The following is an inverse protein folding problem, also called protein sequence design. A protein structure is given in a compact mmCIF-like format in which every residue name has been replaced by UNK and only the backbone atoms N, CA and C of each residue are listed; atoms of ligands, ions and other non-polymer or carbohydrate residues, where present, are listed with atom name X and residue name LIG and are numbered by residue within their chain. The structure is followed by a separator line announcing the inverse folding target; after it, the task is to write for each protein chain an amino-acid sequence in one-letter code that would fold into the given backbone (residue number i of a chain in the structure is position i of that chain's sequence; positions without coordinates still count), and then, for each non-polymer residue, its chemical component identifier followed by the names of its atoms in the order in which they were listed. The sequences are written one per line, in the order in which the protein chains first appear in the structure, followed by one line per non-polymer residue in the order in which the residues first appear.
data_IF_124536409910
#
_entry.id   IF_124536409910
#
_cell.length_a   1.000
_cell.length_b   1.000
_cell.length_c   1.000
_cell.angle_alpha   90.00
_cell.angle_beta   90.00
_cell.angle_gamma   90.00
#
_symmetry.space_group_name_H-M   'P 1'
#
loop_
_entity.id
_entity.type
_entity.pdbx_description
1 polymer ?
#
# COMPACT_ATOMS: atom_id res chain seq x y z
N UNK A 1 20.06 14.09 16.04
CA UNK A 1 21.69 14.63 16.04
C UNK A 1 21.58 14.36 14.10
N UNK A 2 21.69 15.55 13.38
CA UNK A 2 21.47 14.82 11.83
C UNK A 2 22.91 14.75 11.16
N UNK A 3 23.28 13.38 11.54
CA UNK A 3 24.38 13.43 10.42
C UNK A 3 24.19 14.07 8.46
N UNK A 4 24.25 14.99 8.20
CA UNK A 4 25.05 15.53 7.22
C UNK A 4 25.95 15.34 6.74
N UNK A 5 26.46 14.23 6.34
CA UNK A 5 27.57 13.95 5.37
C UNK A 5 27.64 14.64 4.09
N UNK A 6 27.83 15.67 3.95
CA UNK A 6 28.40 16.40 2.73
C UNK A 6 29.52 16.73 2.30
N UNK A 7 30.02 15.52 1.16
CA UNK A 7 30.90 15.45 0.38
C UNK A 7 30.80 16.43 -0.58
N UNK A 8 31.45 17.37 -1.25
CA UNK A 8 31.62 18.40 -2.30
C UNK A 8 31.04 17.21 -3.62
N UNK A 9 29.79 18.54 -3.54
CA UNK A 9 28.84 18.60 -5.25
C UNK A 9 27.92 17.23 -4.99
N UNK A 10 28.27 16.12 -3.84
CA UNK A 10 27.79 14.43 -3.76
C UNK A 10 26.04 15.03 -3.34
N UNK A 11 24.88 14.18 -4.93
CA UNK A 11 23.57 13.99 -4.25
C UNK A 11 23.78 13.29 -2.42
N UNK A 12 22.64 14.04 -2.17
CA UNK A 12 22.51 13.17 -0.87
C UNK A 12 22.29 11.27 -0.74
N UNK A 13 22.74 10.88 -0.59
CA UNK A 13 22.54 9.56 -0.46
C UNK A 13 21.08 9.17 0.38
N UNK A 14 20.19 8.19 -0.24
CA UNK A 14 19.29 8.07 0.47
C UNK A 14 18.19 8.88 0.69
N UNK A 15 17.96 10.36 0.06
CA UNK A 15 16.76 10.70 -0.35
C UNK A 15 15.83 10.61 -0.45
N UNK A 16 14.30 10.65 0.42
CA UNK A 16 13.00 9.88 0.61
C UNK A 16 11.59 10.65 -0.08
N UNK A 17 11.29 10.84 -0.95
CA UNK A 17 10.02 11.11 -1.07
C UNK A 17 8.93 10.66 -0.63
N UNK A 18 7.66 10.93 0.37
CA UNK A 18 6.73 9.75 0.72
C UNK A 18 5.63 10.62 -0.36
N UNK A 19 4.97 9.34 -1.01
CA UNK A 19 4.09 9.84 -1.77
C UNK A 19 2.34 8.97 -1.24
N UNK A 20 1.47 10.22 -1.09
CA UNK A 20 0.52 9.88 -0.24
C UNK A 20 -0.59 9.77 -0.92
N UNK A 21 -1.79 9.00 -1.30
CA UNK A 21 -2.76 8.97 -2.16
C UNK A 21 -3.90 9.51 -1.20
N UNK A 22 -5.23 10.61 -1.79
CA UNK A 22 -6.05 11.22 -0.81
C UNK A 22 -7.32 10.94 -1.72
N UNK A 23 -8.36 10.65 -1.21
CA UNK A 23 -9.74 10.56 -1.95
C UNK A 23 -10.65 11.34 -0.77
N UNK A 24 -11.44 12.07 -0.73
CA UNK A 24 -12.46 12.11 0.49
C UNK A 24 -11.71 12.11 1.97
N UNK A 25 -10.25 12.84 2.05
CA UNK A 25 -9.94 12.72 3.42
C UNK A 25 -10.81 13.72 4.70
N UNK A 26 -10.67 12.69 5.67
CA UNK A 26 -10.88 13.79 6.75
C UNK A 26 -10.38 14.84 7.22
N UNK A 27 -10.79 15.39 8.51
CA UNK A 27 -9.51 16.60 8.96
C UNK A 27 -8.52 16.10 10.03
N UNK A 28 -8.36 14.99 9.93
CA UNK A 28 -7.41 14.50 10.86
C UNK A 28 -5.68 14.38 9.64
N UNK A 29 -6.07 14.35 8.52
CA UNK A 29 -5.05 14.39 7.71
C UNK A 29 -3.89 15.02 7.85
N UNK A 30 -3.61 16.62 8.49
CA UNK A 30 -3.03 17.31 8.77
C UNK A 30 -2.19 16.95 9.44
N UNK A 31 -2.81 16.36 10.46
CA UNK A 31 -1.84 15.68 11.61
C UNK A 31 -1.17 14.63 11.41
N UNK A 32 -1.44 14.01 10.40
CA UNK A 32 -0.58 12.86 9.60
C UNK A 32 0.23 13.48 8.87
N UNK A 33 0.53 14.56 8.12
CA UNK A 33 1.16 15.54 7.36
C UNK A 33 2.53 15.43 8.47
N UNK A 34 2.11 16.25 9.64
CA UNK A 34 2.97 16.70 10.54
C UNK A 34 3.98 15.93 11.32
N UNK A 35 3.62 14.85 11.24
CA UNK A 35 4.05 13.71 11.84
C UNK A 35 5.23 12.54 10.85
N UNK A 36 4.65 13.47 9.26
CA UNK A 36 6.17 13.14 8.48
C UNK A 36 7.05 14.27 7.86
N UNK A 37 6.74 15.19 8.81
CA UNK A 37 7.77 16.49 8.56
C UNK A 37 8.96 16.11 9.36
N UNK A 38 10.21 16.21 8.65
CA UNK A 38 11.70 16.24 8.94
C UNK A 38 12.11 14.21 9.17
N UNK A 39 10.98 13.40 8.75
CA UNK A 39 11.05 12.43 7.99
C UNK A 39 11.62 11.56 6.46
N UNK A 40 11.07 12.81 6.19
CA UNK A 40 11.09 12.67 4.72
C UNK A 40 11.73 14.00 4.03
N UNK A 41 12.53 13.69 2.70
CA UNK A 41 12.66 15.24 1.74
C UNK A 41 11.43 15.87 1.29
N UNK A 42 10.50 15.09 0.92
CA UNK A 42 9.75 15.55 0.32
C UNK A 42 7.83 15.13 0.39
N UNK A 43 7.43 15.60 0.61
CA UNK A 43 5.75 15.05 0.82
C UNK A 43 5.05 15.22 -0.13
N UNK A 44 4.70 14.53 -1.26
CA UNK A 44 3.89 14.50 -2.31
C UNK A 44 2.23 13.97 -2.01
N UNK A 45 1.23 14.85 -2.28
CA UNK A 45 0.30 14.48 -2.06
C UNK A 45 -0.65 13.74 -3.55
N UNK A 46 -1.18 13.40 -3.53
CA UNK A 46 -1.76 13.19 -5.03
C UNK A 46 -3.07 13.04 -4.73
N UNK A 47 -4.09 13.98 -4.79
CA UNK A 47 -5.28 13.94 -4.43
C UNK A 47 -6.60 13.29 -5.96
N UNK A 48 -7.29 11.98 -5.40
CA UNK A 48 -7.53 11.48 -6.75
C UNK A 48 -9.28 11.54 -7.03
N UNK A 49 -8.98 13.00 -6.99
CA UNK A 49 -10.82 13.28 -7.46
C UNK A 49 -12.07 13.35 -6.44
N UNK A 50 -11.23 14.03 -5.14
CA UNK A 50 -12.22 14.21 -4.27
C UNK A 50 -12.75 15.37 -4.28
N UNK A 51 -13.82 15.73 -3.14
CA UNK A 51 -14.91 16.62 -3.40
C UNK A 51 -13.91 18.19 -2.71
N UNK A 52 -14.97 19.58 -3.21
CA UNK A 52 -14.12 20.65 -3.12
C UNK A 52 -13.85 20.81 -1.75
N UNK A 53 -14.36 20.08 -0.57
CA UNK A 53 -14.08 20.58 0.94
C UNK A 53 -12.60 19.70 1.09
N UNK A 54 -12.58 18.60 0.28
CA UNK A 54 -11.16 18.30 0.63
C UNK A 54 -9.94 18.90 -0.04
N UNK A 55 -10.45 19.61 -1.00
CA UNK A 55 -9.39 20.22 -2.25
C UNK A 55 -9.32 20.70 -1.31
N UNK A 56 -10.20 22.08 -0.37
CA UNK A 56 -9.98 23.43 -0.22
C UNK A 56 -8.62 22.92 1.23
N UNK A 57 -9.07 21.83 2.26
CA UNK A 57 -8.26 21.75 3.30
C UNK A 57 -6.86 21.35 2.56
N UNK A 58 -6.57 20.29 1.83
CA UNK A 58 -5.67 20.15 0.97
C UNK A 58 -4.47 21.75 0.13
N UNK A 59 -6.10 22.24 -0.20
CA UNK A 59 -4.82 23.78 -0.42
C UNK A 59 -4.33 24.48 0.80
N UNK A 60 -4.69 24.24 1.86
CA UNK A 60 -3.88 25.22 3.26
C UNK A 60 -3.03 24.64 3.51
N UNK A 61 -2.70 23.13 2.98
CA UNK A 61 -1.14 22.44 3.13
C UNK A 61 -0.35 22.76 2.20
N UNK A 62 -0.31 23.34 0.96
CA UNK A 62 0.31 24.15 -0.10
C UNK A 62 1.87 23.87 0.07
N UNK A 63 1.92 25.11 0.93
CA UNK A 63 3.51 25.46 1.65
C UNK A 63 3.96 24.53 2.33
N UNK A 64 3.46 23.38 2.54
CA UNK A 64 3.94 21.94 3.40
C UNK A 64 4.67 20.89 2.33
N UNK A 65 3.52 20.81 1.49
CA UNK A 65 3.42 19.60 0.59
C UNK A 65 3.39 19.89 -0.57
N UNK A 66 4.15 18.94 -1.53
CA UNK A 66 3.30 19.05 -3.35
C UNK A 66 2.28 18.60 -3.24
N UNK A 67 1.34 19.23 -4.20
CA UNK A 67 -0.19 18.49 -4.47
C UNK A 67 -0.33 18.21 -6.39
N UNK A 68 -0.72 16.97 -5.96
CA UNK A 68 -1.31 16.90 -7.52
C UNK A 68 -2.44 16.44 -7.59
N UNK A 69 -3.52 17.39 -8.30
CA UNK A 69 -4.59 17.35 -8.13
C UNK A 69 -5.15 16.19 -9.77
N UNK A 70 -6.00 15.57 -9.33
CA UNK A 70 -6.54 14.38 -10.36
C UNK A 70 -8.19 15.12 -10.88
N UNK A 71 -8.32 15.60 -12.02
CA UNK A 71 -9.98 15.52 -12.15
C UNK A 71 -10.63 14.61 -12.02
N UNK A 72 -10.68 13.65 -11.41
CA UNK A 72 -11.92 12.31 -11.44
C UNK A 72 -10.95 11.16 -10.75
N UNK A 73 -11.40 10.07 -10.25
CA UNK A 73 -10.89 9.06 -9.45
C UNK A 73 -10.43 8.49 -10.45
N UNK A 74 -9.20 8.28 -10.60
CA UNK A 74 -8.64 7.42 -11.53
C UNK A 74 -8.33 6.34 -11.08
N UNK A 75 -8.49 5.60 -9.78
CA UNK A 75 -8.16 4.45 -9.16
C UNK A 75 -6.88 4.62 -8.40
N UNK A 76 -6.51 4.09 -7.41
CA UNK A 76 -5.00 4.39 -6.34
C UNK A 76 -3.99 3.40 -7.49
N UNK A 77 -4.03 2.62 -8.35
CA UNK A 77 -2.42 2.30 -9.25
C UNK A 77 -2.31 3.61 -9.83
N UNK A 78 -2.94 4.08 -10.88
CA UNK A 78 -3.22 5.55 -11.17
C UNK A 78 -2.45 6.26 -10.58
N UNK A 79 -2.96 6.85 -9.25
CA UNK A 79 -2.66 8.29 -8.57
C UNK A 79 -0.97 7.88 -7.52
N UNK A 80 -0.99 6.36 -7.52
CA UNK A 80 0.56 6.39 -7.31
C UNK A 80 1.55 5.99 -8.07
N UNK A 81 1.50 6.01 -9.30
CA UNK A 81 1.95 6.14 -10.55
C UNK A 81 2.20 7.37 -10.27
N UNK A 82 1.54 8.22 -10.53
CA UNK A 82 1.86 9.80 -10.60
C UNK A 82 2.44 10.58 -9.62
N UNK A 83 2.27 10.07 -8.38
CA UNK A 83 2.93 10.77 -7.10
C UNK A 83 4.75 10.24 -7.29
N UNK A 84 4.54 9.08 -8.00
CA UNK A 84 6.15 8.02 -7.91
C UNK A 84 6.99 8.60 -8.60
N UNK A 85 6.19 8.81 -10.04
CA UNK A 85 6.91 9.47 -11.37
C UNK A 85 7.40 10.92 -10.95
N UNK A 86 6.31 11.60 -10.40
CA UNK A 86 7.33 13.04 -9.98
C UNK A 86 8.08 13.01 -9.24
N UNK A 87 8.30 12.13 -8.47
CA UNK A 87 9.52 11.81 -7.04
C UNK A 87 10.48 11.39 -7.95
N UNK A 88 9.97 10.34 -8.98
CA UNK A 88 11.56 9.76 -9.40
C UNK A 88 12.45 10.67 -10.14
N UNK A 89 11.33 11.96 -10.97
CA UNK A 89 11.87 13.24 -11.64
C UNK A 89 12.28 14.30 -10.97
N UNK A 90 12.21 14.21 -9.83
CA UNK A 90 12.95 14.73 -8.82
C UNK A 90 14.11 14.30 -8.64
N UNK A 91 14.05 13.04 -8.57
CA UNK A 91 15.38 12.70 -8.87
C UNK A 91 15.69 12.07 -6.61
N UNK A 92 14.71 11.80 -6.82
CA UNK A 92 14.89 11.06 -4.87
C UNK A 92 15.02 9.27 -5.32
N UNK A 93 15.85 9.15 -4.21
CA UNK A 93 16.21 7.41 -4.33
C UNK A 93 15.17 6.33 -3.63
N UNK A 94 14.72 6.79 -2.97
CA UNK A 94 13.27 5.98 -2.30
C UNK A 94 12.22 6.59 -2.35
N UNK A 95 11.12 5.96 -2.69
CA UNK A 95 9.60 6.50 -2.65
C UNK A 95 8.73 5.58 -1.42
N UNK A 96 8.48 6.60 -0.67
CA UNK A 96 7.70 5.88 0.59
C UNK A 96 6.16 5.95 0.14
N UNK A 97 5.15 5.04 0.10
CA UNK A 97 4.25 5.27 -0.09
C UNK A 97 3.24 4.86 1.27
N UNK A 98 2.02 5.77 0.99
CA UNK A 98 1.69 5.64 2.41
C UNK A 98 -0.34 5.78 2.21
N UNK A 99 -1.11 5.20 2.90
CA UNK A 99 -2.48 5.65 2.81
C UNK A 99 -2.79 6.99 3.90
N UNK A 100 -3.69 7.42 3.60
CA UNK A 100 -4.17 8.69 3.98
C UNK A 100 -4.05 8.75 5.37
N UNK A 101 -4.45 7.07 6.05
CA UNK A 101 -4.35 7.28 7.51
C UNK A 101 -4.30 6.10 8.16
N UNK A 102 -2.94 5.89 8.02
CA UNK A 102 -1.45 5.74 8.07
C UNK A 102 -0.80 6.66 9.42
N UNK A 103 0.13 6.11 10.47
CA UNK A 103 0.71 6.88 11.04
C UNK A 103 2.31 6.15 11.47
N UNK A 104 3.20 7.65 10.24
CA UNK A 104 4.20 7.13 10.65
C UNK A 104 4.79 6.90 12.15
N UNK A 105 5.67 5.89 12.64
CA UNK A 105 6.62 5.68 13.64
C UNK A 105 7.54 6.51 13.73
N UNK A 106 8.29 7.22 15.14
CA UNK A 106 9.44 8.39 14.40
C UNK A 106 10.59 7.75 14.27
N UNK A 107 11.25 6.55 14.24
CA UNK A 107 12.13 5.73 13.58
C UNK A 107 11.93 4.63 12.74
N UNK A 108 11.00 4.51 12.05
CA UNK A 108 10.40 3.40 11.06
C UNK A 108 11.63 4.00 10.20
N UNK A 109 11.22 4.70 9.06
CA UNK A 109 11.99 5.12 7.99
C UNK A 109 13.70 4.78 7.53
N UNK A 110 13.90 5.52 9.98
CA UNK A 110 15.50 4.98 9.51
C UNK A 110 16.17 4.18 9.90
N UNK A 111 14.97 2.98 10.77
CA UNK A 111 15.47 1.54 10.74
C UNK A 111 15.16 0.58 9.53
N UNK A 112 14.40 1.51 8.58
CA UNK A 112 14.74 0.57 7.33
C UNK A 112 15.83 0.94 6.30
N UNK A 113 16.02 2.14 6.28
CA UNK A 113 17.19 2.59 5.76
C UNK A 113 18.62 1.81 6.13
N UNK A 114 18.89 2.21 7.54
CA UNK A 114 19.57 0.72 8.39
C UNK A 114 19.67 -0.06 7.94
N UNK A 115 19.08 -0.69 8.05
CA UNK A 115 18.44 -2.44 7.82
C UNK A 115 19.30 -2.50 6.60
N UNK A 116 19.25 -2.02 6.25
CA UNK A 116 19.09 -1.77 4.03
C UNK A 116 20.80 -1.71 3.88
N UNK A 117 21.66 -0.77 4.65
CA UNK A 117 22.87 0.05 4.48
C UNK A 117 23.38 -1.46 5.53
N UNK A 118 23.15 -1.98 6.23
CA UNK A 118 23.62 -3.36 6.58
C UNK A 118 23.68 -4.30 6.18
N UNK A 119 22.85 -4.59 4.81
CA UNK A 119 23.35 -5.73 4.12
C UNK A 119 24.26 -5.98 3.21
N UNK A 120 24.80 -7.03 2.79
CA UNK A 120 25.44 -7.55 2.11
C UNK A 120 25.67 -6.44 0.25
N UNK A 121 26.49 -6.86 -0.50
CA UNK A 121 26.61 -6.10 -1.62
C UNK A 121 25.10 -6.77 -2.59
N UNK A 122 25.37 -8.43 -2.48
CA UNK A 122 24.73 -8.99 -3.50
C UNK A 122 22.74 -8.89 -3.13
N UNK A 123 23.14 -8.64 -1.94
CA UNK A 123 21.11 -8.38 -1.57
C UNK A 123 20.96 -7.18 -1.34
N UNK A 124 22.07 -6.23 -1.34
CA UNK A 124 21.37 -4.87 -1.61
C UNK A 124 21.11 -4.63 -3.17
N UNK A 125 21.71 -4.97 -4.24
CA UNK A 125 21.25 -5.02 -5.81
C UNK A 125 19.96 -5.45 -5.91
N UNK A 126 19.70 -6.96 -4.83
CA UNK A 126 18.13 -7.04 -4.78
C UNK A 126 16.95 -7.20 -4.21
N UNK A 127 17.59 -5.95 -3.06
CA UNK A 127 16.37 -5.57 -3.03
C UNK A 127 16.15 -4.37 -3.58
N UNK A 128 14.39 -4.56 -3.77
CA UNK A 128 13.81 -3.60 -4.22
C UNK A 128 13.06 -2.66 -3.37
N UNK A 129 12.39 -3.04 -2.24
CA UNK A 129 11.41 -2.37 -1.41
C UNK A 129 11.51 -3.04 0.19
N UNK A 130 11.52 -2.16 0.83
CA UNK A 130 11.33 -2.48 2.42
C UNK A 130 10.05 -1.99 2.99
N UNK A 131 9.67 -3.09 4.05
CA UNK A 131 8.47 -2.59 4.32
C UNK A 131 8.16 -2.80 5.66
N UNK A 132 7.56 -1.83 6.17
CA UNK A 132 7.36 -1.93 8.32
C UNK A 132 6.94 -3.32 8.40
N UNK A 133 6.40 -3.75 10.02
CA UNK A 133 5.46 -4.41 10.85
C UNK A 133 4.39 -3.39 10.87
N UNK A 134 3.16 -4.42 10.27
CA UNK A 134 2.02 -2.82 10.67
C UNK A 134 1.26 -3.10 12.10
N UNK A 135 0.69 -2.36 12.71
CA UNK A 135 0.55 -2.22 14.37
C UNK A 135 -1.09 -1.88 14.11
N UNK A 136 -2.13 -2.09 14.91
CA UNK A 136 -3.00 -1.25 14.66
C UNK A 136 -2.63 -0.65 16.00
N UNK A 137 -3.23 0.68 16.25
CA UNK A 137 -3.41 1.55 17.11
C UNK A 137 -3.27 1.42 18.96
N UNK A 138 -4.48 0.59 18.75
CA UNK A 138 -4.65 -0.06 19.76
C UNK A 138 -3.51 -1.09 20.91
N UNK A 139 -3.16 -2.08 19.84
CA UNK A 139 -2.04 -2.58 19.86
C UNK A 139 -0.20 -1.82 20.73
N UNK A 140 -0.63 -0.84 19.63
CA UNK A 140 0.65 -0.19 19.63
C UNK A 140 1.12 0.74 20.77
N UNK A 141 -0.26 1.10 21.61
CA UNK A 141 -0.59 2.21 22.97
C UNK A 141 -0.19 0.79 23.67
N UNK A 142 -0.62 -0.67 23.73
CA UNK A 142 -0.57 -1.55 24.99
C UNK A 142 0.77 -1.82 25.21
N UNK A 143 1.48 -1.85 23.68
CA UNK A 143 3.26 -2.24 23.72
C UNK A 143 4.08 -1.06 24.05
N UNK A 144 3.47 0.13 23.80
CA UNK A 144 4.49 1.31 23.64
C UNK A 144 5.44 1.00 24.77
N UNK A 145 5.39 0.78 26.09
CA UNK A 145 6.05 0.46 27.04
C UNK A 145 7.60 -0.57 26.45
N UNK A 146 7.23 -1.08 25.78
CA UNK A 146 8.10 -2.56 25.70
C UNK A 146 8.71 -1.95 23.92
N UNK A 147 8.13 -1.09 23.00
CA UNK A 147 8.48 -0.98 21.92
C UNK A 147 9.55 -0.27 21.59
N UNK A 148 9.88 0.63 23.10
CA UNK A 148 11.32 1.76 23.08
C UNK A 148 12.43 0.93 23.50
N UNK A 149 12.47 -0.69 23.69
CA UNK A 149 13.40 -0.98 23.69
C UNK A 149 13.60 -2.57 22.29
N UNK A 150 12.79 -2.21 21.53
CA UNK A 150 13.23 -2.95 20.21
C UNK A 150 14.91 -2.11 19.81
N UNK A 151 15.97 -2.99 20.43
CA UNK A 151 16.91 -2.84 20.06
C UNK A 151 16.79 -2.42 18.39
N UNK A 152 17.62 -1.96 17.62
CA UNK A 152 17.89 -1.93 16.15
C UNK A 152 18.24 -2.94 15.77
N UNK A 153 17.54 -4.16 16.03
CA UNK A 153 18.14 -5.44 15.23
C UNK A 153 17.96 -5.12 13.72
N UNK A 154 18.87 -5.12 13.21
CA UNK A 154 19.34 -4.88 11.30
C UNK A 154 17.84 -6.68 10.95
N UNK A 155 17.35 -6.87 11.92
CA UNK A 155 16.78 -8.51 11.53
C UNK A 155 15.90 -7.70 10.45
N UNK A 156 15.37 -9.01 9.76
CA UNK A 156 14.79 -8.80 8.64
C UNK A 156 14.37 -9.90 8.29
N UNK A 157 12.99 -9.98 7.28
CA UNK A 157 12.41 -11.63 6.82
C UNK A 157 12.47 -11.27 4.95
N UNK A 158 12.39 -11.94 4.33
CA UNK A 158 11.64 -11.56 2.84
C UNK A 158 10.35 -12.19 2.92
N UNK A 159 9.76 -11.24 2.22
CA UNK A 159 8.07 -11.41 2.13
C UNK A 159 7.90 -11.83 0.31
N UNK A 160 6.89 -12.38 0.03
CA UNK A 160 6.12 -12.68 -0.92
C UNK A 160 5.79 -10.93 -1.52
N UNK A 161 4.57 -10.74 -0.65
CA UNK A 161 3.41 -9.70 -0.58
C UNK A 161 3.28 -9.23 0.61
N UNK A 162 3.05 -7.46 0.41
CA UNK A 162 3.16 -6.88 1.30
C UNK A 162 1.77 -6.00 0.64
N UNK A 163 1.20 -5.13 1.87
CA UNK A 163 0.43 -3.77 1.57
C UNK A 163 1.31 -2.46 1.14
N UNK A 164 0.27 -1.51 0.17
CA UNK A 164 0.96 -0.49 -0.39
C UNK A 164 1.96 0.62 0.82
N UNK A 165 1.03 0.69 1.69
CA UNK A 165 1.45 1.54 3.17
C UNK A 165 2.42 1.35 3.81
N UNK A 166 3.84 2.05 3.99
CA UNK A 166 4.80 2.19 4.48
C UNK A 166 5.51 1.54 3.59
N UNK A 167 5.27 0.97 2.69
CA UNK A 167 6.07 0.65 1.65
C UNK A 167 7.63 1.40 0.94
N UNK A 168 8.17 1.16 1.15
CA UNK A 168 9.79 2.00 1.27
C UNK A 168 10.37 1.34 0.14
N UNK A 169 10.26 2.00 -1.28
CA UNK A 169 10.93 1.32 -2.54
C UNK A 169 11.74 2.18 -3.58
N UNK A 170 13.03 1.30 -4.50
CA UNK A 170 13.86 1.88 -4.93
C UNK A 170 13.31 2.67 -6.19
N UNK A 171 13.65 4.19 -6.15
CA UNK A 171 13.23 4.61 -7.52
C UNK A 171 13.82 3.81 -8.57
N UNK A 172 15.41 3.67 -8.72
CA UNK A 172 15.60 2.68 -9.97
C UNK A 172 14.89 1.77 -10.33
N UNK A 173 14.63 0.94 -9.27
CA UNK A 173 13.86 -0.23 -9.37
C UNK A 173 12.31 -0.38 -9.93
N UNK A 174 12.13 0.88 -9.40
CA UNK A 174 10.37 1.27 -10.09
C UNK A 174 10.83 1.32 -11.73
N UNK A 175 11.57 2.16 -12.16
CA UNK A 175 11.68 2.63 -13.81
C UNK A 175 12.25 1.21 -14.14
N UNK A 176 12.91 0.23 -13.66
CA UNK A 176 13.25 -1.00 -14.96
C UNK A 176 12.12 -1.93 -15.04
N UNK A 177 11.42 -1.98 -13.46
CA UNK A 177 10.07 -3.02 -13.75
C UNK A 177 8.74 -2.87 -14.05
N UNK A 178 8.31 -1.25 -13.90
CA UNK A 178 7.57 -0.35 -14.53
C UNK A 178 6.42 -0.51 -13.02
N UNK A 179 5.91 0.47 -13.42
CA UNK A 179 4.74 0.87 -12.05
C UNK A 179 3.49 -0.40 -11.71
N UNK A 180 2.47 0.22 -11.37
CA UNK A 180 1.42 -0.26 -10.77
C UNK A 180 0.66 -0.31 -11.42
N UNK A 181 -0.02 -1.68 -11.90
CA UNK A 181 -1.03 -2.20 -13.17
C UNK A 181 -2.37 -1.48 -13.05
N UNK A 182 -2.41 -0.47 -13.23
CA UNK A 182 -3.66 1.04 -13.78
C UNK A 182 -5.00 -0.21 -14.52
N UNK A 183 -4.74 -0.84 -14.81
CA UNK A 183 -6.36 -2.24 -15.00
C UNK A 183 -6.22 -2.34 -13.76
N UNK A 184 -6.29 -2.53 -12.76
CA UNK A 184 -6.90 -3.33 -11.38
C UNK A 184 -7.18 -2.00 -10.67
N UNK A 185 -7.20 -0.64 -11.01
CA UNK A 185 -8.11 0.76 -10.36
C UNK A 185 -7.95 0.84 -8.73
N UNK A 186 -8.55 -0.37 -8.11
CA UNK A 186 -8.57 -0.61 -6.63
C UNK A 186 -8.37 -1.54 -6.36
N UNK A 187 -8.07 -2.40 -4.87
CA UNK A 187 -7.66 -3.81 -4.45
C UNK A 187 -6.65 -4.52 -5.14
N UNK A 188 -5.73 -5.40 -4.54
CA UNK A 188 -5.02 -6.36 -5.27
C UNK A 188 -3.81 -5.31 -6.00
N UNK A 189 -3.51 -4.45 -5.69
CA UNK A 189 -2.72 -3.43 -6.47
C UNK A 189 -1.54 -3.94 -6.24
N UNK A 190 -1.52 -3.80 -4.94
CA UNK A 190 0.26 -3.65 -4.11
C UNK A 190 0.44 -5.57 -4.25
N UNK A 191 -0.39 -6.53 -4.39
CA UNK A 191 -0.17 -7.74 -4.42
C UNK A 191 0.70 -7.84 -6.08
N UNK A 192 -0.09 -7.58 -6.98
CA UNK A 192 0.13 -7.65 -7.92
C UNK A 192 2.00 -6.89 -8.27
N UNK A 193 2.29 -5.88 -7.51
CA UNK A 193 3.66 -5.00 -7.89
C UNK A 193 4.14 -6.00 -7.14
N UNK A 194 3.99 -6.30 -6.00
CA UNK A 194 5.20 -7.28 -5.46
C UNK A 194 5.14 -7.91 -5.96
N UNK A 195 4.54 -9.27 -6.83
CA UNK A 195 4.34 -9.99 -7.91
C UNK A 195 5.25 -10.28 -8.56
N UNK A 196 4.93 -8.88 -9.30
CA UNK A 196 5.62 -8.55 -10.26
C UNK A 196 7.49 -8.26 -10.12
N UNK A 197 7.56 -7.48 -9.04
CA UNK A 197 8.91 -7.68 -8.94
C UNK A 197 9.74 -9.09 -8.46
N UNK A 198 8.91 -9.62 -7.57
CA UNK A 198 9.57 -11.04 -7.21
C UNK A 198 10.00 -12.19 -8.09
N UNK A 199 8.74 -12.32 -9.81
CA UNK A 199 8.89 -12.70 -10.88
C UNK A 199 10.16 -11.90 -11.85
N UNK A 200 10.30 -11.21 -11.28
CA UNK A 200 11.92 -10.21 -11.69
C UNK A 200 13.37 -10.51 -11.24
N UNK A 201 12.87 -11.21 -10.43
CA UNK A 201 14.41 -11.91 -9.48
C UNK A 201 14.41 -10.50 -7.91
N UNK A 202 13.57 -9.79 -8.31
CA UNK A 202 13.57 -9.15 -6.98
C UNK A 202 13.24 -9.14 -5.20
N UNK A 203 13.48 -8.94 -4.72
CA UNK A 203 13.58 -8.81 -2.66
C UNK A 203 12.42 -7.66 -2.24
N UNK A 204 11.79 -8.30 -1.74
CA UNK A 204 11.05 -7.27 -0.81
C UNK A 204 11.23 -8.00 0.78
N UNK A 205 11.93 -7.01 1.59
CA UNK A 205 12.16 -7.42 3.05
C UNK A 205 11.34 -6.56 4.26
N UNK A 206 10.73 -7.20 4.86
CA UNK A 206 9.73 -6.78 6.28
C UNK A 206 11.32 -6.56 7.17
N UNK A 207 11.25 -5.32 7.69
CA UNK A 207 12.11 -4.87 8.92
C UNK A 207 11.24 -5.07 10.05
N UNK A 208 11.75 -5.86 10.86
CA UNK A 208 11.20 -6.54 12.09
C UNK A 208 10.85 -4.91 12.89
N UNK A 209 12.30 -3.78 13.19
CA UNK A 209 12.03 -3.23 13.87
C UNK A 209 11.47 -1.69 13.34
N UNK A 210 10.78 -1.59 11.67
CA UNK A 210 10.25 -0.58 11.59
C UNK A 210 8.59 -0.53 11.49
N UNK A 211 8.22 0.02 12.45
CA UNK A 211 6.93 0.00 12.58
C UNK A 211 5.84 0.84 11.74
N UNK A 212 4.29 0.88 11.58
CA UNK A 212 3.71 1.52 10.79
C UNK A 212 2.45 1.09 11.87
N UNK A 213 1.96 2.45 12.31
CA UNK A 213 0.38 2.04 12.89
C UNK A 213 -0.69 2.23 11.85
N UNK A 214 -1.67 1.62 11.23
CA UNK A 214 -2.67 0.90 10.23
C UNK A 214 -4.00 1.02 11.00
N UNK A 215 -4.83 1.53 10.79
CA UNK A 215 -6.00 1.20 10.99
C UNK A 215 -6.33 0.71 10.74
N UNK A 216 -6.76 -0.91 10.78
CA UNK A 216 -7.62 -2.30 9.97
C UNK A 216 -9.14 -2.07 9.68
N UNK A 217 -9.38 -0.71 9.98
CA UNK A 217 -11.12 -0.59 10.47
C UNK A 217 -11.49 -1.29 11.56
N UNK A 218 -12.87 -1.07 11.99
CA UNK A 218 -13.42 -1.49 13.05
C UNK A 218 -13.94 -2.60 12.81
N UNK A 219 -13.49 -4.23 12.83
CA UNK A 219 -13.70 -5.35 12.21
C UNK A 219 -13.82 -6.04 13.33
N UNK A 220 -15.41 -6.34 13.44
CA UNK A 220 -16.33 -7.38 14.44
C UNK A 220 -15.94 -9.10 14.72
N UNK A 221 -15.30 -8.87 15.35
CA UNK A 221 -15.48 -10.93 15.56
C UNK A 221 -16.40 -11.47 16.00
N UNK A 222 -16.99 -11.94 14.83
CA UNK A 222 -18.03 -12.92 14.88
C UNK A 222 -17.58 -14.61 15.07
N UNK A 223 -18.54 -15.77 16.55
CA UNK A 223 -18.02 -16.84 16.49
C UNK A 223 -19.00 -17.62 15.79
N UNK A 224 -19.14 -18.76 15.17
CA UNK A 224 -20.07 -20.05 15.13
C UNK A 224 -19.33 -20.90 14.69
N UNK A 225 -19.60 -22.41 15.74
CA UNK A 225 -19.31 -23.71 15.83
C UNK A 225 -17.76 -23.55 17.12
N UNK A 226 -17.62 -22.19 17.43
CA UNK A 226 -16.10 -22.35 17.64
C UNK A 226 -15.32 -21.78 16.94
N UNK A 227 -15.18 -21.59 15.88
CA UNK A 227 -14.67 -20.97 14.62
C UNK A 227 -14.74 -19.00 14.95
N UNK A 228 -13.33 -18.63 15.10
CA UNK A 228 -13.20 -17.39 15.08
C UNK A 228 -13.63 -17.13 13.59
N UNK A 229 -14.86 -16.00 13.36
CA UNK A 229 -14.46 -15.30 11.78
C UNK A 229 -14.51 -13.76 11.80
N UNK A 230 -13.79 -13.17 11.23
CA UNK A 230 -14.00 -11.61 10.85
C UNK A 230 -14.84 -11.19 9.57
N UNK A 231 -16.09 -11.24 9.40
CA UNK A 231 -16.61 -10.57 8.33
C UNK A 231 -15.81 -9.17 8.11
N UNK A 232 -15.51 -8.91 6.87
CA UNK A 232 -15.04 -7.53 6.48
C UNK A 232 -16.46 -6.72 5.64
N UNK A 233 -17.11 -7.33 5.65
CA UNK A 233 -18.41 -6.58 4.93
C UNK A 233 -18.37 -5.66 3.98
N UNK A 234 -17.48 -5.32 3.08
CA UNK A 234 -17.44 -4.52 2.06
C UNK A 234 -18.02 -4.56 1.03
N UNK A 235 -18.55 -3.27 0.30
CA UNK A 235 -19.05 -2.59 -0.62
C UNK A 235 -19.80 -3.39 -1.58
N UNK A 236 -21.19 -4.04 -2.63
CA UNK A 236 -20.93 -4.54 -3.41
C UNK A 236 -19.87 -4.53 -4.51
N UNK A 237 -19.91 -3.01 -4.46
CA UNK A 237 -18.82 -2.51 -5.39
C UNK A 237 -17.10 -2.73 -5.29
N UNK A 238 -17.27 -2.89 -4.36
CA UNK A 238 -15.39 -3.59 -3.83
C UNK A 238 -15.67 -4.42 -4.28
N UNK A 239 -16.92 -5.77 -3.83
CA UNK A 239 -16.32 -7.22 -3.98
C UNK A 239 -16.52 -7.27 -5.42
N UNK A 240 -17.01 -6.59 -6.16
CA UNK A 240 -16.70 -6.54 -7.96
C UNK A 240 -15.14 -6.29 -7.97
N UNK A 241 -14.21 -5.36 -7.12
CA UNK A 241 -13.21 -5.27 -8.39
C UNK A 241 -12.48 -6.70 -7.55
N UNK A 242 -12.47 -6.75 -6.43
CA UNK A 242 -11.69 -8.26 -5.72
C UNK A 242 -11.83 -9.13 -6.41
N UNK A 243 -13.02 -9.15 -7.26
CA UNK A 243 -13.55 -10.91 -8.04
C UNK A 243 -12.76 -10.60 -9.45
N UNK A 244 -13.32 -9.38 -9.95
CA UNK A 244 -12.22 -9.16 -11.27
C UNK A 244 -10.88 -9.32 -11.40
N UNK A 245 -9.97 -8.78 -10.33
CA UNK A 245 -8.71 -7.93 -10.12
C UNK A 245 -8.04 -9.73 -9.53
N UNK A 246 -8.13 -10.66 -8.69
CA UNK A 246 -7.86 -11.82 -8.48
C UNK A 246 -7.92 -12.97 -9.65
N UNK A 247 -8.90 -13.10 -10.07
CA UNK A 247 -9.24 -13.79 -11.57
C UNK A 247 -7.99 -13.04 -12.33
N UNK A 248 -7.87 -11.84 -12.94
CA UNK A 248 -6.94 -11.64 -13.43
C UNK A 248 -5.25 -11.72 -13.22
N UNK A 249 -5.42 -11.95 -11.41
CA UNK A 249 -3.67 -12.11 -11.27
C UNK A 249 -3.59 -13.16 -10.86
N UNK A 250 -4.34 -14.37 -11.09
CA UNK A 250 -4.30 -15.55 -10.50
C UNK A 250 -3.80 -16.17 -11.94
N UNK A 251 -4.73 -15.84 -13.43
CA UNK A 251 -3.79 -16.33 -14.56
C UNK A 251 -2.50 -15.63 -14.72
N UNK A 252 -2.53 -14.47 -14.27
CA UNK A 252 -1.01 -13.83 -14.55
C UNK A 252 0.03 -14.14 -13.69
N UNK A 253 -0.17 -15.19 -12.53
CA UNK A 253 0.81 -15.69 -12.01
C UNK A 253 0.75 -16.89 -11.58
N UNK A 254 0.14 -17.99 -11.75
CA UNK A 254 -0.06 -19.06 -11.89
C UNK A 254 0.82 -20.46 -12.38
N UNK A 255 1.72 -19.88 -12.89
CA UNK A 255 2.88 -20.51 -13.20
C UNK A 255 4.42 -20.19 -12.48
N UNK A 256 4.32 -18.46 -12.09
CA UNK A 256 5.41 -18.97 -11.31
C UNK A 256 5.16 -18.77 -9.78
N UNK A 257 4.00 -18.44 -9.29
CA UNK A 257 3.36 -18.67 -7.75
C UNK A 257 2.56 -19.29 -7.51
N UNK A 258 2.20 -20.39 -8.06
CA UNK A 258 1.31 -21.56 -7.97
C UNK A 258 1.00 -21.93 -6.28
N UNK A 259 1.61 -21.77 -5.15
CA UNK A 259 1.47 -22.16 -3.91
C UNK A 259 0.30 -20.78 -3.38
N UNK A 260 0.98 -19.36 -3.99
CA UNK A 260 0.34 -18.04 -3.75
C UNK A 260 -1.25 -17.82 -4.14
N UNK A 261 -1.71 -18.09 -5.22
CA UNK A 261 -2.53 -18.42 -6.45
C UNK A 261 -3.53 -19.56 -5.28
N UNK A 262 -2.95 -20.36 -5.47
CA UNK A 262 -3.92 -21.78 -4.58
C UNK A 262 -4.92 -21.01 -3.18
N UNK A 263 -3.54 -20.37 -2.38
CA UNK A 263 -3.53 -19.62 -1.09
C UNK A 263 -4.62 -18.74 -1.12
N UNK A 264 -4.84 -17.98 -2.61
CA UNK A 264 -5.96 -16.85 -2.53
C UNK A 264 -6.80 -17.09 -2.97
N UNK A 265 -7.22 -18.32 -4.05
CA UNK A 265 -8.50 -18.76 -4.06
C UNK A 265 -8.91 -19.57 -2.75
N UNK A 266 -8.27 -20.26 -2.12
CA UNK A 266 -8.78 -20.65 -0.92
C UNK A 266 -9.59 -19.85 0.14
N UNK A 267 -8.56 -18.39 -0.23
CA UNK A 267 -9.09 -17.24 0.87
C UNK A 267 -10.96 -16.71 0.20
N UNK A 268 -10.31 -16.60 -1.06
CA UNK A 268 -11.70 -15.95 -1.77
C UNK A 268 -12.76 -17.14 -1.68
N UNK A 269 -12.86 -18.47 -1.57
CA UNK A 269 -13.97 -19.25 -0.81
C UNK A 269 -14.28 -18.91 0.15
N UNK A 270 -12.79 -18.94 1.13
CA UNK A 270 -13.36 -18.60 2.60
C UNK A 270 -14.58 -17.16 2.70
N UNK A 271 -14.27 -16.19 1.78
CA UNK A 271 -14.48 -14.74 1.63
C UNK A 271 -16.37 -15.20 1.48
N UNK A 272 -16.52 -15.65 0.21
CA UNK A 272 -17.52 -16.08 -0.04
C UNK A 272 -18.70 -16.63 0.56
N UNK A 273 -17.89 -17.44 1.73
CA UNK A 273 -18.49 -18.04 2.86
C UNK A 273 -19.00 -17.23 3.60
N UNK A 274 -18.37 -16.48 4.21
CA UNK A 274 -18.45 -15.07 4.94
C UNK A 274 -19.63 -14.32 4.88
N UNK A 275 -19.74 -14.04 3.55
CA UNK A 275 -20.66 -13.24 2.74
C UNK A 275 -21.93 -14.12 3.47
N UNK A 276 -22.24 -15.41 3.07
CA UNK A 276 -23.34 -15.92 3.08
C UNK A 276 -23.76 -15.99 4.10
N UNK A 277 -23.05 -16.02 5.28
CA UNK A 277 -23.30 -16.48 6.97
C UNK A 277 -23.51 -15.13 7.56
N UNK A 278 -22.30 -14.30 7.47
CA UNK A 278 -22.52 -13.29 8.19
C UNK A 278 -22.60 -11.90 7.76
N UNK A 279 -22.28 -11.25 6.15
CA UNK A 279 -22.45 -10.12 5.96
C UNK A 279 -24.16 -9.98 5.25
N UNK A 280 -24.14 -8.27 4.85
CA UNK A 280 -25.55 -8.01 4.61
C UNK A 280 -25.43 -8.11 3.23
N UNK A 281 -26.62 -7.34 2.44
CA UNK A 281 -27.26 -7.47 0.87
C UNK A 281 -26.12 -8.38 0.04
N UNK A 282 -26.45 -9.73 1.07
CA UNK A 282 -25.45 -10.84 0.32
C UNK A 282 -25.91 -11.06 -1.19
N UNK A 283 -27.41 -11.16 -1.94
CA UNK A 283 -27.63 -10.87 -3.38
C UNK A 283 -27.02 -10.39 -3.83
N UNK A 284 -26.75 -9.01 -3.93
CA UNK A 284 -26.24 -7.83 -4.53
C UNK A 284 -24.73 -7.79 -4.80
N UNK A 285 -23.79 -8.26 -3.37
CA UNK A 285 -22.65 -8.48 -3.35
C UNK A 285 -22.35 -9.56 -4.38
N UNK A 286 -23.05 -11.18 -4.66
CA UNK A 286 -23.31 -12.08 -5.47
C UNK A 286 -23.33 -11.89 -6.89
N UNK A 287 -23.67 -10.70 -7.36
CA UNK A 287 -24.48 -10.12 -8.43
C UNK A 287 -23.02 -9.41 -8.90
N UNK A 288 -22.31 -8.59 -8.10
CA UNK A 288 -21.10 -7.89 -8.32
C UNK A 288 -19.97 -8.37 -8.57
N UNK A 289 -19.70 -9.75 -7.56
CA UNK A 289 -18.86 -10.63 -7.84
C UNK A 289 -18.87 -11.58 -9.06
N UNK A 290 -20.32 -12.07 -9.30
CA UNK A 290 -20.44 -12.20 -10.76
C UNK A 290 -20.06 -11.27 -12.14
N UNK A 291 -20.52 -10.15 -11.91
CA UNK A 291 -20.00 -8.98 -12.58
C UNK A 291 -18.45 -8.68 -13.51
N UNK A 292 -17.84 -8.69 -11.85
CA UNK A 292 -16.49 -9.10 -12.16
C UNK A 292 -15.62 -10.03 -12.72
N UNK A 293 -16.15 -11.29 -12.20
CA UNK A 293 -15.71 -12.56 -13.07
C UNK A 293 -16.43 -12.67 -14.64
N UNK A 294 -16.97 -11.42 -14.84
CA UNK A 294 -16.99 -11.90 -16.74
C UNK A 294 -16.72 -10.59 -16.89
N UNK A 295 -16.58 -9.49 -16.52
CA UNK A 295 -15.92 -8.47 -16.93
C UNK A 295 -14.48 -8.62 -17.33
N UNK A 296 -13.28 -9.63 -16.05
CA UNK A 296 -12.63 -10.44 -16.52
C UNK A 296 -12.33 -11.32 -17.62
N UNK A 297 -13.61 -12.11 -17.74
CA UNK A 297 -13.53 -12.48 -19.13
C UNK A 297 -13.68 -11.45 -20.24
N UNK A 298 -13.94 -11.25 -20.15
CA UNK A 298 -14.24 -10.37 -21.44
C UNK A 298 -13.17 -8.63 -21.66
N UNK A 299 -12.23 -9.31 -20.72
CA UNK A 299 -11.06 -8.02 -20.93
C UNK A 299 -11.45 -6.49 -20.62
N UNK A 300 -12.35 -6.38 -19.47
CA UNK A 300 -12.98 -5.47 -18.87
C UNK A 300 -12.27 -4.87 -17.88
N UNK A 301 -11.80 -3.53 -17.86
CA UNK A 301 -10.63 -3.29 -16.49
C UNK A 301 -10.67 -1.65 -16.31
N UNK A 302 -9.87 -1.37 -15.45
CA UNK A 302 -10.23 -0.10 -14.74
C UNK A 302 -11.82 0.04 -13.90
N UNK A 303 -12.05 1.49 -13.93
CA UNK A 303 -13.68 2.35 -13.00
C UNK A 303 -14.74 1.60 -13.90
N UNK A 304 -15.10 0.68 -12.71
CA UNK A 304 -16.47 0.28 -12.66
C UNK A 304 -17.64 1.30 -13.58
N UNK A 305 -17.74 0.45 -14.60
CA UNK A 305 -19.18 1.69 -15.41
C UNK A 305 -20.46 0.86 -15.54
N UNK A 306 -21.36 1.48 -14.78
CA UNK A 306 -22.80 0.73 -14.80
C UNK A 306 -23.37 0.71 -16.27
N UNK A 307 -23.68 -0.31 -16.26
CA UNK A 307 -24.58 -0.62 -17.79
C UNK A 307 -25.81 0.01 -17.70
N UNK A 308 -25.60 1.06 -17.11
CA UNK A 308 -27.45 2.10 -16.87
C UNK A 308 -27.28 2.34 -18.53
N UNK A 309 -28.27 1.45 -19.26
CA UNK A 309 -29.52 1.98 -20.10
C UNK A 309 -29.90 3.41 -20.01
#
# INVERSE_FOLDING_TARGET
MNYLICNGGGRILNSVAAVIITYNVENDFRQRINKLKGKVDEIVVVDNGSKIETINMLKELENEITLIYLEDNKGIAYALNKGIKYSIERGYDWILTLDHDSIVTDHMINNMLNCYEGLNVDLKEKVAMLVPVHIEEKEYKNKATNINEINPSNSYKEVLTEITSGALTKAQIYKNVGGYDEKLFIDLVDHDYCLSLNKKGFKILQVDSAILIHNLGESVEKRVLGLKMIPTNHSPLRRYYMSRNRHYIWDKYKEDFPSWVLTDKRRFITENLKIILFEDKKIEKFKYINKGIKDYKNNIFGKFKNDKK
#
